data_IF_484949499025
#
_entry.id   IF_484949499025
#
_cell.length_a   1.000
_cell.length_b   1.000
_cell.length_c   1.000
_cell.angle_alpha   90.00
_cell.angle_beta   90.00
_cell.angle_gamma   90.00
#
_symmetry.space_group_name_H-M   'P 1'
#
loop_
_entity.id
_entity.type
_entity.pdbx_description
1 polymer ?
#
# COMPACT_ATOMS: atom_id res chain seq x y z
N UNK A 1 -1.47 3.45 -14.67
CA UNK A 1 -1.18 3.13 -13.21
C UNK A 1 -2.69 2.65 -12.69
N UNK A 2 -3.33 3.69 -12.54
CA UNK A 2 -5.13 3.38 -12.35
C UNK A 2 -5.46 2.40 -13.03
N UNK A 3 -5.40 2.15 -14.36
CA UNK A 3 -5.80 0.69 -14.81
C UNK A 3 -5.22 -0.33 -14.46
N UNK A 4 -4.42 -0.54 -14.28
CA UNK A 4 -3.56 -1.73 -13.97
C UNK A 4 -3.98 -1.75 -12.48
N UNK A 5 -4.21 -1.24 -11.31
CA UNK A 5 -4.41 -1.32 -10.42
C UNK A 5 -6.23 -1.65 -9.91
N UNK A 6 -6.55 -0.73 -11.03
CA UNK A 6 -8.65 -1.68 -11.16
C UNK A 6 -8.44 -2.94 -12.02
N UNK A 7 -7.39 -3.29 -12.50
CA UNK A 7 -7.34 -4.78 -12.79
C UNK A 7 -7.18 -6.13 -11.63
N UNK A 8 -6.82 -5.61 -10.90
CA UNK A 8 -6.37 -6.54 -9.93
C UNK A 8 -8.49 -6.57 -9.39
N UNK A 9 -9.21 -5.77 -9.33
CA UNK A 9 -10.15 -6.15 -8.84
C UNK A 9 -11.07 -7.08 -9.71
N UNK A 10 -10.96 -7.69 -10.79
CA UNK A 10 -11.20 -8.78 -11.90
C UNK A 10 -11.01 -10.06 -11.03
N UNK A 11 -10.20 -10.21 -10.46
CA UNK A 11 -10.33 -11.47 -9.41
C UNK A 11 -11.44 -10.97 -8.09
N UNK A 12 -12.32 -11.58 -8.53
CA UNK A 12 -13.31 -11.09 -6.79
C UNK A 12 -13.03 -10.98 -5.55
N UNK A 13 -11.84 -11.91 -5.19
CA UNK A 13 -11.05 -11.85 -3.85
C UNK A 13 -10.68 -11.06 -3.44
N UNK A 14 -10.46 -9.84 -4.30
CA UNK A 14 -9.71 -8.89 -4.31
C UNK A 14 -10.08 -7.12 -3.77
N UNK A 15 -10.32 -6.93 -2.36
CA UNK A 15 -11.80 -6.06 -1.89
C UNK A 15 -10.80 -5.03 -1.58
N UNK A 16 -9.39 -5.06 -1.45
CA UNK A 16 -8.79 -3.49 -1.29
C UNK A 16 -7.28 -3.96 -2.16
N UNK A 17 -6.57 -2.91 -2.41
CA UNK A 17 -5.61 -3.17 -3.43
C UNK A 17 -4.72 -1.05 -3.26
N UNK A 18 -3.39 -1.92 -3.33
CA UNK A 18 -1.91 -0.52 -2.89
C UNK A 18 -1.27 -1.08 -3.83
N UNK A 19 -0.28 -0.03 -3.71
CA UNK A 19 1.06 -0.03 -4.99
C UNK A 19 2.18 -0.80 -4.42
N UNK A 20 3.28 -1.19 -4.86
CA UNK A 20 4.66 -2.28 -3.95
C UNK A 20 5.31 -1.43 -5.19
N UNK A 21 6.49 -0.56 -4.66
CA UNK A 21 6.86 -0.52 -6.03
C UNK A 21 8.58 -1.10 -5.81
N UNK A 22 9.37 -0.87 -6.56
CA UNK A 22 11.03 -1.63 -6.81
C UNK A 22 11.52 -0.69 -6.58
N UNK A 23 11.42 0.66 -6.69
CA UNK A 23 11.97 1.45 -6.10
C UNK A 23 12.26 2.23 -4.73
N UNK A 24 13.12 0.89 -4.39
CA UNK A 24 13.51 0.70 -2.60
C UNK A 24 15.32 1.00 -3.08
N UNK A 25 16.02 2.36 -2.51
CA UNK A 25 16.98 2.32 -2.20
C UNK A 25 17.41 2.19 -0.98
N UNK A 26 19.13 1.83 -0.81
CA UNK A 26 19.86 1.58 0.37
C UNK A 26 19.47 2.38 1.57
N UNK A 27 19.40 3.67 0.93
CA UNK A 27 19.03 4.78 2.53
C UNK A 27 17.81 4.63 2.48
N UNK A 28 16.62 4.34 1.42
CA UNK A 28 15.31 4.08 2.04
C UNK A 28 14.74 3.37 2.75
N UNK A 29 15.85 2.52 3.39
CA UNK A 29 15.73 0.85 4.18
C UNK A 29 16.06 1.73 5.48
N UNK A 30 16.70 2.61 5.73
CA UNK A 30 17.02 3.72 6.99
C UNK A 30 16.16 4.48 7.28
N UNK A 31 15.39 5.09 6.27
CA UNK A 31 15.04 6.19 6.60
C UNK A 31 13.49 6.02 7.40
N UNK A 32 12.62 6.67 8.13
CA UNK A 32 11.83 6.05 8.99
C UNK A 32 10.43 6.73 8.10
N UNK A 33 10.44 7.52 7.01
CA UNK A 33 9.43 8.52 6.77
C UNK A 33 9.57 7.61 5.71
N UNK A 34 9.83 6.81 4.95
CA UNK A 34 9.53 6.24 3.72
C UNK A 34 9.38 4.60 4.39
N UNK A 35 7.76 3.92 4.17
CA UNK A 35 7.33 2.97 4.31
C UNK A 35 7.76 1.29 3.63
N UNK A 36 7.75 0.35 4.06
CA UNK A 36 8.04 -0.31 3.43
C UNK A 36 7.26 -1.76 3.58
N UNK A 37 6.89 -2.01 2.64
CA UNK A 37 5.81 -3.53 2.51
C UNK A 37 6.58 -5.06 2.26
N UNK A 38 6.27 -5.95 2.84
CA UNK A 38 6.57 -6.89 2.92
C UNK A 38 5.06 -7.95 2.19
N UNK A 39 5.49 -9.06 1.42
CA UNK A 39 4.50 -9.54 0.55
C UNK A 39 4.31 -10.75 0.69
N UNK A 40 3.33 -11.73 0.74
CA UNK A 40 3.11 -12.85 0.89
C UNK A 40 3.13 -13.42 -0.78
N UNK A 41 2.85 -14.78 -1.31
CA UNK A 41 3.33 -15.66 -2.54
C UNK A 41 2.17 -15.14 -3.59
N UNK A 42 0.92 -14.29 -2.53
CA UNK A 42 -0.12 -14.21 -3.57
C UNK A 42 0.22 -12.70 -4.15
N UNK A 43 1.06 -12.13 -3.74
CA UNK A 43 1.34 -10.32 -3.30
C UNK A 43 0.27 -9.15 -2.61
N UNK A 44 -0.31 -10.41 -1.68
CA UNK A 44 -1.35 -9.63 -0.37
C UNK A 44 -0.20 -9.25 0.42
N UNK A 45 -0.47 -7.90 1.19
CA UNK A 45 0.71 -7.29 2.19
C UNK A 45 0.68 -8.00 3.16
N UNK A 46 2.22 -8.72 3.71
CA UNK A 46 2.19 -9.18 5.41
C UNK A 46 2.42 -8.22 6.38
N UNK A 47 3.03 -7.14 6.14
CA UNK A 47 3.29 -5.98 7.07
C UNK A 47 3.62 -4.60 6.19
N UNK A 48 3.41 -3.82 7.18
CA UNK A 48 4.04 -2.70 6.42
C UNK A 48 4.73 -1.58 7.92
N UNK A 49 5.80 -1.58 7.85
CA UNK A 49 6.89 -0.93 8.79
C UNK A 49 7.53 0.39 7.84
N UNK A 50 7.93 0.91 9.24
CA UNK A 50 9.53 2.23 8.53
C UNK A 50 10.40 1.55 9.31
N UNK A 51 10.79 1.20 10.36
CA UNK A 51 12.17 0.59 10.62
C UNK A 51 11.78 -0.79 11.18
N UNK A 52 13.34 -0.95 11.74
CA UNK A 52 13.17 -2.58 11.90
C UNK A 52 13.01 -3.50 11.33
N UNK A 53 13.72 -3.17 9.85
CA UNK A 53 13.22 -4.47 8.79
C UNK A 53 13.73 -6.04 9.10
N UNK A 54 13.26 -7.12 8.96
CA UNK A 54 14.11 -8.09 8.77
C UNK A 54 14.99 -8.48 8.14
N UNK A 55 16.14 -8.71 8.16
CA UNK A 55 17.16 -8.73 6.74
C UNK A 55 16.96 -9.94 5.95
N UNK A 56 15.93 -11.24 6.41
CA UNK A 56 15.71 -11.69 5.20
C UNK A 56 14.55 -12.04 4.73
N UNK A 57 13.70 -10.99 4.81
CA UNK A 57 12.19 -10.73 4.20
C UNK A 57 12.73 -9.52 2.86
N UNK A 58 12.21 -9.33 1.76
CA UNK A 58 12.12 -8.60 0.36
C UNK A 58 11.09 -7.66 0.99
N UNK A 59 11.51 -6.33 0.42
CA UNK A 59 10.39 -5.02 0.80
C UNK A 59 10.46 -4.30 -0.61
N UNK A 60 9.16 -3.94 -0.60
CA UNK A 60 9.48 -2.84 -1.65
C UNK A 60 8.69 -1.56 -0.59
N UNK A 61 8.87 -0.26 -1.51
CA UNK A 61 8.54 1.08 -1.30
C UNK A 61 6.78 0.96 -1.48
N UNK A 62 6.18 1.20 -0.10
CA UNK A 62 5.18 1.69 -0.29
C UNK A 62 4.34 2.67 -1.01
N UNK A 63 3.88 2.70 -2.11
CA UNK A 63 3.30 3.84 -2.76
C UNK A 63 1.04 4.24 -2.27
N UNK A 64 1.56 4.82 -0.97
CA UNK A 64 -0.06 5.01 -0.51
C UNK A 64 -1.20 5.80 -1.42
N UNK A 65 -1.55 4.72 -2.39
CA UNK A 65 -2.59 4.95 -3.74
C UNK A 65 -3.64 3.92 -3.38
N UNK A 66 -4.83 4.16 -3.25
CA UNK A 66 -5.34 2.80 -2.63
C UNK A 66 -6.46 2.52 -3.38
N UNK A 67 -7.28 1.95 -4.08
CA UNK A 67 -8.41 1.01 -4.65
C UNK A 67 -8.69 0.44 -3.55
N UNK A 68 -10.39 0.15 -3.68
CA UNK A 68 -11.03 -0.39 -2.68
C UNK A 68 -12.67 -0.78 -3.39
N UNK A 69 -13.27 -2.20 -3.05
CA UNK A 69 -14.43 -2.21 -3.26
C UNK A 69 -15.26 -1.54 -3.00
N UNK A 70 -16.41 -0.93 -3.50
CA UNK A 70 -17.54 -0.01 -2.48
C UNK A 70 -17.98 -0.70 -1.13
N UNK A 71 -18.48 -1.70 -0.79
CA UNK A 71 -18.49 -2.56 0.19
C UNK A 71 -17.29 -2.45 1.16
N UNK A 72 -15.66 -2.85 1.12
CA UNK A 72 -14.82 -2.23 1.80
C UNK A 72 -14.87 -1.52 2.23
N UNK A 73 -14.83 -0.29 1.36
CA UNK A 73 -14.32 1.13 1.80
C UNK A 73 -15.23 1.40 2.74
N UNK A 74 -17.30 1.47 2.84
CA UNK A 74 -17.59 0.90 3.19
C UNK A 74 -17.22 0.95 4.88
N UNK A 75 -16.91 -0.34 5.02
CA UNK A 75 -16.27 -0.96 6.25
C UNK A 75 -15.12 -0.71 6.86
N UNK A 76 -14.32 -0.52 5.53
CA UNK A 76 -12.95 0.30 6.76
C UNK A 76 -13.41 1.61 7.26
N UNK A 77 -14.14 2.64 6.71
CA UNK A 77 -14.30 3.82 7.05
C UNK A 77 -15.29 3.84 8.62
N UNK A 78 -15.97 2.45 8.41
CA UNK A 78 -16.76 2.39 9.95
C UNK A 78 -15.55 1.62 10.73
N UNK A 79 -14.95 1.28 10.76
CA UNK A 79 -13.81 0.71 11.61
C UNK A 79 -13.04 1.59 12.63
N UNK A 80 -13.17 1.68 13.86
CA UNK A 80 -12.26 2.54 14.82
C UNK A 80 -10.65 1.95 14.33
N UNK A 81 -9.96 3.22 14.81
CA UNK A 81 -8.39 3.27 14.85
C UNK A 81 -7.88 2.05 15.43
N UNK A 82 -7.25 1.18 15.05
CA UNK A 82 -6.65 -0.33 15.73
C UNK A 82 -5.52 0.46 16.40
N UNK A 83 -5.08 0.09 17.19
CA UNK A 83 -3.66 0.24 18.46
C UNK A 83 -2.94 0.00 17.69
N UNK A 84 -2.04 -0.82 16.71
CA UNK A 84 -1.32 -1.22 15.35
C UNK A 84 -1.17 0.39 14.70
N UNK A 85 -2.56 0.69 14.11
CA UNK A 85 -2.59 2.04 13.14
C UNK A 85 -2.00 3.24 14.18
N UNK A 86 -2.36 3.43 15.51
CA UNK A 86 -2.20 4.79 16.41
C UNK A 86 -0.28 4.55 16.24
N UNK A 87 0.06 3.14 17.04
CA UNK A 87 1.47 3.40 17.47
C UNK A 87 1.99 3.76 16.01
N UNK A 88 2.19 3.11 14.89
CA UNK A 88 2.68 3.59 13.11
C UNK A 88 2.44 4.20 12.96
N UNK A 89 1.43 5.26 13.44
CA UNK A 89 0.98 6.30 12.19
C UNK A 89 0.41 5.43 10.37
N UNK A 90 -0.22 4.25 10.47
CA UNK A 90 0.04 3.62 9.22
C UNK A 90 -1.48 3.25 8.93
N UNK A 91 -2.27 4.06 8.20
CA UNK A 91 -3.57 3.92 8.57
C UNK A 91 -4.21 2.59 7.98
N UNK A 92 -2.94 1.79 7.13
CA UNK A 92 -3.26 0.51 6.37
C UNK A 92 -3.10 -0.59 7.17
N UNK A 93 -2.93 -0.61 8.20
CA UNK A 93 -2.40 -1.37 8.92
C UNK A 93 -3.96 -1.50 10.13
N UNK A 94 -5.01 -0.61 9.77
CA UNK A 94 -6.36 -0.85 10.66
C UNK A 94 -7.05 -2.11 9.49
N UNK A 95 -6.55 -1.73 8.63
CA UNK A 95 -7.06 -3.25 7.35
C UNK A 95 -6.36 -4.46 7.59
N UNK A 96 -5.42 -4.45 7.87
CA UNK A 96 -5.09 -5.85 8.04
C UNK A 96 -5.32 -6.37 9.50
N UNK A 97 -5.57 -5.39 10.34
CA UNK A 97 -5.60 -5.81 11.64
C UNK A 97 -6.97 -6.30 12.22
N UNK A 98 -8.17 -5.81 11.02
CA UNK A 98 -9.47 -5.78 10.83
C UNK A 98 -9.93 -7.42 9.51
N UNK A 99 -8.66 -8.02 9.18
CA UNK A 99 -8.85 -9.21 8.30
C UNK A 99 -9.00 -8.75 6.54
N UNK A 100 -9.36 -7.87 6.39
CA UNK A 100 -9.33 -6.90 5.09
C UNK A 100 -7.71 -7.00 4.22
N UNK A 101 -7.81 -8.15 3.32
CA UNK A 101 -6.68 -7.96 2.42
C UNK A 101 -6.51 -7.28 1.88
N UNK A 102 -4.74 -6.60 1.36
CA UNK A 102 -4.52 -5.63 0.56
C UNK A 102 -3.78 -6.19 -0.57
N UNK A 103 -4.10 -6.29 -1.49
CA UNK A 103 -3.60 -6.81 -3.12
C UNK A 103 -2.28 -5.90 -3.00
N UNK A 104 -1.21 -6.09 -3.11
CA UNK A 104 -0.31 -4.75 -4.23
C UNK A 104 0.05 -5.40 -5.23
N UNK A 105 0.06 -4.42 -6.53
CA UNK A 105 0.23 -4.27 -7.59
C UNK A 105 2.42 -3.85 -7.75
N UNK A 106 2.45 -4.72 -7.92
CA UNK A 106 4.58 -4.30 -8.16
C UNK A 106 4.70 -3.68 -9.33
N UNK A 107 5.03 -2.47 -9.16
CA UNK A 107 5.79 -1.47 -10.10
C UNK A 107 7.20 -1.42 -9.54
N UNK A 108 7.53 -0.51 -10.99
CA UNK A 108 9.01 0.04 -10.63
C UNK A 108 8.74 1.44 -10.67
N UNK A 109 7.69 1.94 -10.55
CA UNK A 109 7.57 3.38 -10.12
C UNK A 109 8.65 4.23 -9.27
N UNK A 110 9.24 5.13 -9.49
CA UNK A 110 9.92 6.03 -8.75
C UNK A 110 8.75 6.57 -7.96
N UNK A 111 8.93 7.46 -6.39
CA UNK A 111 7.85 8.04 -5.88
C UNK A 111 8.21 9.31 -6.27
N UNK A 112 9.07 9.79 -7.22
CA UNK A 112 9.56 10.99 -7.48
C UNK A 112 8.85 11.59 -8.82
N UNK A 113 8.27 9.96 -9.53
CA UNK A 113 7.18 10.58 -10.29
C UNK A 113 5.83 10.80 -9.90
N UNK A 114 5.22 10.56 -9.06
CA UNK A 114 4.56 10.64 -8.08
C UNK A 114 4.29 12.47 -7.79
N UNK A 115 3.93 13.48 -8.51
CA UNK A 115 3.70 14.22 -7.90
C UNK A 115 2.12 14.64 -8.16
N UNK A 116 1.51 14.44 -6.70
CA UNK A 116 -0.06 14.48 -6.79
C UNK A 116 -0.56 15.85 -7.59
N UNK A 117 0.21 17.02 -7.60
CA UNK A 117 -0.17 18.08 -8.21
C UNK A 117 -0.21 17.75 -10.11
N UNK A 118 0.61 17.21 -10.16
CA UNK A 118 1.39 17.05 -11.23
C UNK A 118 0.15 15.75 -12.29
N UNK A 119 -0.58 14.89 -11.40
CA UNK A 119 -1.38 13.95 -11.46
C UNK A 119 -2.21 14.78 -11.80
N UNK A 120 -2.99 15.19 -10.47
CA UNK A 120 -4.03 15.66 -10.73
C UNK A 120 -4.51 16.90 -12.39
N UNK A 121 -3.54 17.52 -12.31
CA UNK A 121 -3.22 18.40 -13.58
C UNK A 121 -3.22 17.61 -15.01
N UNK A 122 -2.52 16.40 -14.69
CA UNK A 122 -3.10 15.49 -15.70
C UNK A 122 -4.04 14.95 -16.51
N UNK A 123 -4.90 14.60 -14.78
CA UNK A 123 -6.42 13.82 -15.10
C UNK A 123 -7.63 15.21 -15.43
N UNK A 124 -7.07 16.79 -14.99
CA UNK A 124 -7.97 17.25 -15.13
C UNK A 124 -8.09 17.98 -16.69
N UNK A 125 -7.11 17.43 -17.44
CA UNK A 125 -7.05 17.91 -19.05
C UNK A 125 -7.12 16.80 -20.28
#
# INVERSE_FOLDING_TARGET
MIDQLSQLFEDPCVEMASIASTDLKEDDLNNDNVVKVNLDEENNAISFIRNNLNPESTYYRHIGIYAYRKNTLNLFTSLSQSDNEKNHRLEQLRALDNNIAIKLLISDFSHRSIDVKEDLKNYEN
#
